data_IF_716120249513
#
_entry.id   IF_716120249513
#
_cell.length_a   1.000
_cell.length_b   1.000
_cell.length_c   1.000
_cell.angle_alpha   90.00
_cell.angle_beta   90.00
_cell.angle_gamma   90.00
#
_symmetry.space_group_name_H-M   'P 1'
#
loop_
_entity.id
_entity.type
_entity.pdbx_description
1 polymer ?
#
# COMPACT_ATOMS: atom_id res chain seq x y z
N UNK A 1 -26.70 30.98 -12.13
CA UNK A 1 -26.53 30.20 -11.13
C UNK A 1 -25.42 29.01 -11.48
N UNK A 2 -24.56 29.60 -11.27
CA UNK A 2 -23.34 28.13 -11.10
C UNK A 2 -23.30 27.71 -10.49
N UNK A 3 -23.75 26.25 -10.35
CA UNK A 3 -23.97 25.23 -9.86
C UNK A 3 -22.36 24.63 -8.99
N UNK A 4 -22.08 25.19 -8.35
CA UNK A 4 -20.83 24.86 -7.38
C UNK A 4 -21.04 23.75 -6.91
N UNK A 5 -20.37 22.38 -7.58
CA UNK A 5 -20.70 21.22 -7.39
C UNK A 5 -20.01 21.09 -6.13
N UNK A 6 -20.26 21.30 -4.88
CA UNK A 6 -18.94 21.29 -3.82
C UNK A 6 -19.16 19.58 -3.58
N UNK A 7 -18.20 19.13 -4.27
CA UNK A 7 -17.47 17.97 -4.45
C UNK A 7 -16.65 18.15 -2.86
N UNK A 8 -17.58 17.20 -1.34
CA UNK A 8 -16.90 17.16 -0.21
C UNK A 8 -15.52 16.57 0.01
N UNK A 9 -14.61 17.88 -0.53
CA UNK A 9 -13.54 17.48 -0.24
C UNK A 9 -12.83 17.38 1.45
N UNK A 10 -13.68 16.03 1.96
CA UNK A 10 -13.88 15.57 3.47
C UNK A 10 -13.62 14.10 3.41
N UNK A 11 -12.37 13.82 2.35
CA UNK A 11 -12.30 12.61 3.54
C UNK A 11 -10.74 12.32 3.78
N UNK A 12 -9.87 13.17 4.67
CA UNK A 12 -9.00 13.14 5.29
C UNK A 12 -8.68 11.43 5.34
N UNK A 13 -8.21 11.08 4.09
CA UNK A 13 -7.34 9.46 3.94
C UNK A 13 -5.97 9.45 3.99
N UNK A 14 -5.34 8.63 4.99
CA UNK A 14 -4.26 8.14 5.14
C UNK A 14 -4.58 6.59 4.83
N UNK A 15 -3.50 6.09 4.23
CA UNK A 15 -3.47 4.64 3.67
C UNK A 15 -1.73 4.72 3.96
N UNK A 16 -1.25 3.44 4.51
CA UNK A 16 -0.41 2.64 5.00
C UNK A 16 0.42 1.53 3.48
N UNK A 17 1.34 1.89 3.24
CA UNK A 17 1.91 1.09 2.27
C UNK A 17 3.17 0.28 2.26
N UNK A 18 3.06 -0.89 2.33
CA UNK A 18 4.75 -1.94 2.59
C UNK A 18 4.55 -2.89 1.66
N UNK A 19 6.00 -3.40 1.51
CA UNK A 19 5.97 -4.63 0.78
C UNK A 19 6.96 -5.61 1.41
N UNK A 20 6.61 -7.06 1.51
CA UNK A 20 7.03 -7.99 2.22
C UNK A 20 7.88 -8.98 1.20
N UNK A 21 9.34 -9.29 1.41
CA UNK A 21 9.52 -10.44 0.55
C UNK A 21 8.96 -11.88 1.19
N UNK A 22 9.26 -12.96 -0.08
CA UNK A 22 8.33 -14.56 -0.21
C UNK A 22 9.30 -15.20 -1.07
N UNK A 23 9.11 -16.29 -0.61
CA UNK A 23 9.64 -17.76 -1.13
C UNK A 23 9.33 -17.36 -3.24
N UNK A 24 9.91 -17.07 -4.11
CA UNK A 24 9.44 -17.27 -5.05
C UNK A 24 8.35 -18.78 -5.50
N UNK A 25 6.90 -18.48 -6.22
CA UNK A 25 5.89 -19.01 -6.49
C UNK A 25 6.41 -19.64 -7.95
N UNK A 26 5.60 -20.62 -7.99
CA UNK A 26 5.22 -21.03 -9.38
C UNK A 26 5.06 -19.88 -10.72
N UNK A 27 4.58 -19.27 -10.53
CA UNK A 27 4.31 -17.79 -11.09
C UNK A 27 5.21 -16.54 -10.84
N UNK A 28 6.33 -17.14 -10.31
CA UNK A 28 7.68 -16.04 -9.88
C UNK A 28 7.21 -14.79 -8.96
N UNK A 29 6.50 -14.76 -8.29
CA UNK A 29 6.08 -13.90 -7.54
C UNK A 29 7.15 -14.09 -6.65
N UNK A 30 7.12 -12.90 -5.77
CA UNK A 30 8.48 -13.07 -5.14
C UNK A 30 8.69 -11.59 -3.68
N UNK A 31 7.45 -11.03 -4.43
CA UNK A 31 6.93 -9.77 -3.30
C UNK A 31 5.75 -9.72 -3.08
N UNK A 32 5.21 -9.33 -1.81
CA UNK A 32 4.29 -8.92 -1.68
C UNK A 32 3.94 -7.28 -1.19
N UNK A 33 2.80 -6.65 -2.02
CA UNK A 33 2.82 -5.37 -1.54
C UNK A 33 1.47 -5.56 -1.06
N UNK A 34 1.52 -4.75 -0.05
CA UNK A 34 0.26 -4.28 1.31
C UNK A 34 -0.20 -2.83 1.26
N UNK A 35 -1.31 -2.95 1.10
CA UNK A 35 -1.62 -1.24 1.30
C UNK A 35 -3.17 -1.38 2.86
N UNK A 36 -3.15 -0.88 3.65
CA UNK A 36 -3.95 -0.27 4.68
C UNK A 36 -4.53 0.39 4.76
N UNK A 37 -5.96 1.29 4.66
CA UNK A 37 -6.88 1.95 4.93
C UNK A 37 -6.84 2.85 6.35
N UNK A 38 -6.57 3.33 7.13
CA UNK A 38 -6.07 3.89 8.27
C UNK A 38 -7.30 3.97 8.49
N UNK A 39 -8.50 4.36 7.81
CA UNK A 39 -10.08 4.84 8.61
C UNK A 39 -10.68 3.38 8.93
N UNK A 40 -10.83 2.93 7.59
CA UNK A 40 -11.81 1.43 7.76
C UNK A 40 -11.32 0.48 8.24
N UNK A 41 -9.29 0.08 7.89
CA UNK A 41 -8.91 -1.10 8.12
C UNK A 41 -9.01 -2.06 7.12
N UNK A 42 -9.54 -1.60 6.33
CA UNK A 42 -9.63 -2.51 5.50
C UNK A 42 -8.18 -2.56 4.54
N UNK A 43 -7.64 -4.10 4.06
CA UNK A 43 -6.26 -3.94 3.83
C UNK A 43 -6.19 -4.97 2.46
N UNK A 44 -5.69 -4.31 1.58
CA UNK A 44 -5.37 -5.37 0.12
C UNK A 44 -3.55 -5.80 0.22
N UNK A 45 -4.03 -7.26 -0.27
CA UNK A 45 -2.11 -7.69 -0.36
C UNK A 45 -2.40 -8.03 -1.47
N UNK A 46 -0.93 -7.76 -2.62
CA UNK A 46 -0.99 -8.09 -3.58
C UNK A 46 0.22 -8.60 -4.13
N UNK A 47 0.34 -10.06 -4.76
CA UNK A 47 1.54 -10.62 -4.69
C UNK A 47 2.15 -10.12 -6.18
N UNK A 48 3.76 -9.72 -6.43
CA UNK A 48 4.19 -8.82 -7.25
C UNK A 48 5.53 -9.70 -7.50
N UNK A 49 6.09 -10.10 -8.84
CA UNK A 49 7.41 -10.27 -9.27
C UNK A 49 8.64 -9.82 -9.27
N UNK A 50 8.46 -8.49 -9.15
CA UNK A 50 9.34 -7.43 -9.14
C UNK A 50 8.71 -5.97 -8.78
N UNK A 51 9.40 -5.13 -7.68
CA UNK A 51 9.37 -4.29 -6.94
C UNK A 51 9.56 -2.90 -7.76
N UNK A 52 9.14 -2.50 -9.01
CA UNK A 52 9.57 -1.42 -9.84
C UNK A 52 8.72 -0.45 -9.73
N UNK A 53 8.61 0.71 -9.69
CA UNK A 53 8.13 1.98 -9.52
C UNK A 53 6.67 2.03 -10.54
N UNK A 54 7.20 1.63 -11.69
CA UNK A 54 6.40 1.48 -12.77
C UNK A 54 4.43 0.12 -11.81
N UNK A 55 5.19 -0.84 -11.52
CA UNK A 55 4.11 -2.06 -11.23
C UNK A 55 3.49 -1.61 -10.24
N UNK A 56 4.34 -0.84 -8.88
CA UNK A 56 3.31 -0.25 -7.71
C UNK A 56 2.71 0.86 -8.01
N UNK A 57 2.85 1.98 -9.33
CA UNK A 57 2.12 3.19 -9.45
C UNK A 57 0.96 2.17 -9.48
N UNK A 58 0.75 1.37 -10.93
CA UNK A 58 -0.11 0.57 -11.76
C UNK A 58 -0.93 -0.44 -10.50
N UNK A 59 -0.25 -0.71 -9.74
CA UNK A 59 -1.39 -1.54 -8.64
C UNK A 59 -2.00 -0.62 -7.52
N UNK A 60 -1.65 0.43 -7.31
CA UNK A 60 -2.29 1.79 -6.59
C UNK A 60 -3.38 2.15 -7.19
N UNK A 61 -3.33 2.51 -8.84
CA UNK A 61 -3.74 3.16 -10.07
C UNK A 61 -5.23 2.08 -9.93
N UNK A 62 -4.89 0.59 -9.92
CA UNK A 62 -6.11 -0.23 -10.67
C UNK A 62 -6.74 -0.62 -9.31
N UNK A 63 -5.95 -1.10 -8.33
CA UNK A 63 -6.65 -2.03 -7.49
C UNK A 63 -7.52 -1.07 -6.02
N UNK A 64 -6.25 -0.32 -5.70
CA UNK A 64 -6.54 0.67 -4.24
C UNK A 64 -7.25 1.72 -4.57
N UNK A 65 -6.97 3.03 -6.04
CA UNK A 65 -7.87 3.83 -5.90
C UNK A 65 -9.09 3.91 -6.76
N UNK A 66 -9.61 2.58 -7.37
CA UNK A 66 -10.67 1.84 -7.80
C UNK A 66 -11.18 1.77 -6.40
N UNK A 67 -11.21 1.32 -5.15
CA UNK A 67 -11.55 1.10 -4.41
C UNK A 67 -11.74 2.27 -2.96
N UNK A 68 -10.51 2.96 -2.83
CA UNK A 68 -10.34 3.75 -1.47
C UNK A 68 -10.83 5.92 -2.63
N UNK A 69 -10.64 5.64 -3.71
CA UNK A 69 -10.31 7.50 -4.71
C UNK A 69 -8.71 7.02 -4.17
N UNK A 70 -8.53 8.42 -4.19
CA UNK A 70 -7.11 8.95 -4.58
C UNK A 70 -7.00 9.44 -2.83
N UNK A 71 -5.95 9.21 -2.22
CA UNK A 71 -5.62 9.42 -1.21
C UNK A 71 -5.53 10.94 -1.21
N UNK A 72 -4.93 12.05 0.32
CA UNK A 72 -4.38 12.82 0.40
C UNK A 72 -2.58 12.49 0.77
N UNK A 73 -2.75 11.41 1.59
CA UNK A 73 -1.52 11.05 1.97
C UNK A 73 -1.12 10.17 1.80
N UNK A 74 -0.18 8.80 1.13
CA UNK A 74 0.24 7.89 1.75
C UNK A 74 1.52 8.06 2.76
N UNK A 75 1.13 6.79 4.29
CA UNK A 75 1.97 6.51 4.54
C UNK A 75 3.21 5.54 4.21
N UNK A 76 4.46 5.49 4.06
CA UNK A 76 5.44 4.83 3.29
C UNK A 76 6.08 3.95 4.59
N UNK A 77 6.63 2.84 4.81
CA UNK A 77 7.84 2.66 5.51
C UNK A 77 8.92 3.25 4.54
N UNK A 78 10.15 2.87 5.38
CA UNK A 78 11.44 3.50 4.81
C UNK A 78 11.76 2.81 4.15
N UNK A 79 11.31 1.76 3.05
CA UNK A 79 12.21 1.30 2.47
C UNK A 79 12.31 1.99 0.96
N UNK A 80 13.45 0.94 0.49
CA UNK A 80 14.29 2.26 -0.98
C UNK A 80 13.10 2.19 -2.05
N UNK A 81 12.29 1.15 -2.03
CA UNK A 81 11.40 0.86 -3.18
C UNK A 81 10.54 1.81 -3.87
N UNK A 82 10.01 2.81 -2.43
CA UNK A 82 9.12 3.99 -2.79
C UNK A 82 10.02 5.50 -2.53
N UNK A 83 11.37 5.37 -3.10
CA UNK A 83 12.21 6.60 -3.06
C UNK A 83 12.59 6.63 -4.89
N UNK A 84 11.57 6.30 -5.35
CA UNK A 84 12.49 6.05 -6.87
C UNK A 84 12.04 7.79 -7.57
N UNK A 85 12.35 8.16 -8.62
CA UNK A 85 11.90 9.75 -8.86
C UNK A 85 10.51 9.65 -9.78
N UNK A 86 10.51 8.56 -10.24
CA UNK A 86 9.27 7.84 -10.61
C UNK A 86 8.04 8.42 -10.42
N UNK A 87 8.01 7.08 -8.99
CA UNK A 87 6.98 7.25 -7.93
C UNK A 87 6.86 8.46 -7.62
N UNK A 88 8.02 9.46 -7.19
CA UNK A 88 7.98 10.86 -6.48
C UNK A 88 6.88 12.03 -7.49
N UNK A 89 7.59 11.71 -8.71
CA UNK A 89 6.47 12.47 -9.81
C UNK A 89 5.20 11.95 -9.97
N UNK A 90 4.68 11.14 -9.63
CA UNK A 90 3.07 10.67 -9.17
C UNK A 90 2.75 10.73 -9.26
N UNK A 91 2.83 11.32 -7.25
CA UNK A 91 2.44 11.17 -6.43
C UNK A 91 1.78 12.58 -6.08
N UNK A 92 3.25 13.43 -6.74
CA UNK A 92 3.20 14.92 -6.81
C UNK A 92 2.28 15.25 -7.66
N UNK A 93 2.15 14.60 -9.02
CA UNK A 93 1.19 15.20 -10.26
C UNK A 93 -0.12 14.84 -9.59
N UNK A 94 -0.25 13.64 -8.81
CA UNK A 94 -1.64 13.44 -8.38
C UNK A 94 -2.57 14.19 -7.01
N UNK A 95 -1.25 15.03 -6.46
CA UNK A 95 -1.59 15.72 -5.09
C UNK A 95 -1.41 15.00 -3.76
N UNK A 96 -0.93 14.03 -3.62
CA UNK A 96 -0.68 12.64 -2.83
C UNK A 96 0.43 13.09 -2.09
N UNK A 97 0.58 13.46 -0.54
CA UNK A 97 1.77 13.81 0.14
C UNK A 97 2.19 12.14 0.11
N UNK A 98 3.93 12.39 0.41
CA UNK A 98 4.79 11.08 1.11
C UNK A 98 4.76 11.26 1.82
N UNK A 99 4.56 10.49 3.48
CA UNK A 99 4.69 10.56 4.54
C UNK A 99 5.76 9.18 4.99
N UNK A 100 7.49 9.46 4.88
CA UNK A 100 7.67 8.52 5.54
C UNK A 100 7.78 8.16 6.72
N UNK A 101 7.85 7.26 7.22
CA UNK A 101 7.76 6.49 8.40
C UNK A 101 9.35 6.74 9.19
N UNK A 102 9.34 7.35 10.00
CA UNK A 102 10.42 7.57 10.94
C UNK A 102 10.46 6.05 11.95
N UNK A 103 11.65 5.28 12.24
CA UNK A 103 11.57 4.72 13.29
C UNK A 103 11.10 4.59 14.82
N UNK A 104 10.11 5.98 14.96
CA UNK A 104 9.61 6.51 16.27
C UNK A 104 8.57 6.35 15.94
N UNK A 105 7.53 6.39 15.22
CA UNK A 105 6.28 6.19 15.06
C UNK A 105 5.55 4.43 15.60
N UNK A 106 5.81 3.98 16.84
CA UNK A 106 5.82 2.90 17.35
C UNK A 106 3.95 2.47 16.88
N UNK A 107 3.39 3.10 17.50
CA UNK A 107 1.62 2.66 17.31
C UNK A 107 1.20 2.70 15.59
N UNK A 108 1.58 3.17 14.95
CA UNK A 108 1.23 2.89 13.44
C UNK A 108 1.78 1.86 12.75
N UNK A 109 2.72 2.04 13.05
CA UNK A 109 3.81 0.78 12.84
C UNK A 109 3.79 -0.91 13.10
N UNK A 110 3.65 -0.35 14.48
CA UNK A 110 2.63 -1.89 14.99
C UNK A 110 1.52 -2.57 14.61
N UNK A 111 0.68 -1.83 13.90
CA UNK A 111 -0.43 -2.08 13.52
C UNK A 111 -0.70 -2.57 11.57
N UNK A 112 0.78 -2.21 10.90
CA UNK A 112 1.20 -2.81 9.53
C UNK A 112 2.02 -4.25 9.88
N UNK A 113 2.40 -4.25 11.03
CA UNK A 113 3.39 -5.02 11.22
C UNK A 113 2.89 -6.63 11.93
N UNK A 114 1.15 -6.29 13.01
CA UNK A 114 0.34 -6.95 13.30
C UNK A 114 -0.32 -7.94 11.78
N UNK A 115 -0.51 -6.48 10.64
CA UNK A 115 -1.42 -6.84 9.46
C UNK A 115 -0.69 -8.03 8.34
N UNK A 116 0.61 -8.40 8.82
CA UNK A 116 1.23 -8.69 7.94
C UNK A 116 1.73 -9.83 8.65
N UNK A 117 2.13 -10.35 9.92
CA UNK A 117 2.26 -11.23 10.86
C UNK A 117 0.98 -12.27 10.18
N UNK A 118 -0.35 -11.68 10.13
CA UNK A 118 -1.28 -12.23 10.17
C UNK A 118 -1.48 -12.61 8.79
N UNK A 119 -1.04 -12.03 7.90
CA UNK A 119 -0.95 -12.54 6.89
C UNK A 119 0.29 -13.58 6.66
N UNK A 120 0.96 -13.62 6.82
CA UNK A 120 2.04 -14.55 7.05
C UNK A 120 1.65 -15.75 7.58
N UNK A 121 1.07 -16.06 9.04
CA UNK A 121 0.29 -17.12 9.30
C UNK A 121 -0.87 -17.35 8.67
N UNK A 122 -1.96 -16.81 7.83
CA UNK A 122 -2.52 -17.41 6.81
C UNK A 122 -1.63 -18.75 6.13
N UNK A 123 -1.04 -17.52 5.14
CA UNK A 123 0.34 -18.26 4.17
C UNK A 123 1.04 -19.55 4.48
N UNK A 124 0.72 -19.72 5.67
CA UNK A 124 1.77 -20.66 6.34
C UNK A 124 1.19 -22.01 6.66
N UNK A 125 -0.26 -21.90 7.39
CA UNK A 125 -1.53 -22.84 7.63
C UNK A 125 -1.55 -23.12 5.80
N UNK A 126 -2.60 -22.19 4.93
CA UNK A 126 -2.53 -22.96 3.68
C UNK A 126 -1.36 -23.56 3.17
N UNK A 127 -0.19 -23.40 3.17
CA UNK A 127 1.38 -24.43 2.61
C UNK A 127 1.24 -25.51 3.46
N UNK A 128 0.58 -25.65 4.54
CA UNK A 128 0.75 -27.01 5.38
C UNK A 128 -0.48 -28.12 5.14
N UNK A 129 -1.50 -27.52 4.50
CA UNK A 129 -2.39 -28.35 3.83
C UNK A 129 -2.81 -28.33 2.22
N UNK A 130 -1.12 -28.74 2.15
CA UNK A 130 -1.05 -28.74 0.60
C UNK A 130 -0.15 -29.39 0.74
N UNK A 131 1.02 -30.48 1.28
CA UNK A 131 1.66 -31.31 1.74
C UNK A 131 1.07 -32.39 1.88
#
# INVERSE_FOLDING_TARGET
MSHRVRIQKRCVRFGEMNQQQHKTTKRKNEHLIDFKHDFSKYSITIPIKKTKSKTIINILLINVFTVFSYPEAIRLNNASYFSSNEFNIFTCNLGTHLIKSTAYNHDSNDEVERFNRTINEMLTCYKIGYD
#
